data_IF_846571798298
#
_entry.id   IF_846571798298
#
_cell.length_a   1.000
_cell.length_b   1.000
_cell.length_c   1.000
_cell.angle_alpha   90.00
_cell.angle_beta   90.00
_cell.angle_gamma   90.00
#
_symmetry.space_group_name_H-M   'P 1'
#
loop_
_entity.id
_entity.type
_entity.pdbx_description
1 polymer ?
#
# COMPACT_ATOMS: atom_id res chain seq x y z
N UNK A 1 -8.74 -19.41 -20.77
CA UNK A 1 -7.38 -19.86 -19.89
C UNK A 1 -6.37 -19.10 -21.07
N UNK A 2 -6.34 -17.53 -21.32
CA UNK A 2 -4.84 -17.31 -22.35
C UNK A 2 -3.98 -18.22 -22.05
N UNK A 3 -3.56 -18.76 -21.87
CA UNK A 3 -2.09 -20.22 -21.38
C UNK A 3 -1.04 -20.05 -22.24
N UNK A 4 -1.06 -18.48 -22.98
CA UNK A 4 0.31 -18.24 -24.12
C UNK A 4 0.32 -16.92 -24.09
N UNK A 5 -0.11 -15.74 -23.32
CA UNK A 5 0.37 -14.30 -24.06
C UNK A 5 0.61 -14.10 -24.89
N UNK A 6 -0.54 -13.44 -25.07
CA UNK A 6 -0.64 -12.46 -26.96
C UNK A 6 0.27 -11.87 -27.23
N UNK A 7 1.85 -11.91 -27.01
CA UNK A 7 2.75 -11.29 -27.40
C UNK A 7 2.59 -10.80 -29.49
N UNK A 8 1.94 -10.05 -29.50
CA UNK A 8 1.83 -9.77 -31.09
C UNK A 8 2.71 -8.73 -31.68
N UNK A 9 3.58 -9.68 -32.77
CA UNK A 9 4.81 -8.87 -33.09
C UNK A 9 6.52 -9.59 -33.13
N UNK A 10 6.36 -10.47 -32.47
CA UNK A 10 7.62 -11.14 -32.36
C UNK A 10 8.21 -10.64 -30.90
N UNK A 11 7.43 -10.52 -29.64
CA UNK A 11 7.83 -10.08 -28.51
C UNK A 11 8.14 -11.31 -27.90
N UNK A 12 9.43 -11.70 -27.31
CA UNK A 12 9.44 -12.69 -26.49
C UNK A 12 9.65 -12.59 -24.76
N UNK A 13 9.17 -13.50 -24.07
CA UNK A 13 8.85 -13.20 -22.41
C UNK A 13 10.11 -12.86 -22.38
N UNK A 14 9.94 -11.70 -21.20
CA UNK A 14 11.23 -11.04 -20.55
C UNK A 14 11.08 -11.03 -19.26
N UNK A 15 12.15 -11.05 -18.66
CA UNK A 15 12.01 -10.56 -17.42
C UNK A 15 10.75 -9.63 -16.92
N UNK A 16 10.05 -9.78 -16.19
CA UNK A 16 8.70 -8.96 -15.50
C UNK A 16 7.76 -9.01 -16.38
N UNK A 17 7.76 -9.47 -17.36
CA UNK A 17 6.10 -10.02 -18.26
C UNK A 17 4.98 -11.03 -17.10
N UNK A 18 4.46 -10.28 -17.22
CA UNK A 18 2.93 -10.93 -16.17
C UNK A 18 1.78 -11.87 -16.90
N UNK A 19 3.01 -13.26 -17.41
CA UNK A 19 1.90 -14.20 -18.23
C UNK A 19 0.68 -14.43 -17.05
N UNK A 20 0.87 -14.44 -15.64
CA UNK A 20 0.04 -15.11 -15.04
C UNK A 20 -1.10 -13.96 -14.78
N UNK A 21 -2.39 -14.65 -14.76
CA UNK A 21 -3.23 -13.80 -14.03
C UNK A 21 -2.94 -12.72 -12.62
N UNK A 22 -3.00 -11.71 -13.32
CA UNK A 22 -3.04 -10.91 -12.39
C UNK A 22 -3.62 -10.37 -11.23
N UNK A 23 -4.87 -11.31 -10.79
CA UNK A 23 -5.92 -11.02 -9.82
C UNK A 23 -6.12 -10.03 -9.65
N UNK A 24 -7.13 -9.01 -10.29
CA UNK A 24 -7.90 -7.83 -10.14
C UNK A 24 -9.19 -8.05 -9.28
N UNK A 25 -9.74 -7.32 -8.98
CA UNK A 25 -10.85 -7.01 -7.87
C UNK A 25 -11.79 -7.71 -9.29
N UNK A 26 -11.92 -6.83 -9.84
CA UNK A 26 -13.53 -7.50 -10.54
C UNK A 26 -12.94 -7.10 -12.04
N UNK A 27 -12.78 -7.88 -13.00
CA UNK A 27 -13.13 -7.61 -14.45
C UNK A 27 -14.20 -6.97 -15.06
N UNK A 28 -13.72 -5.88 -15.93
CA UNK A 28 -14.86 -5.17 -16.72
C UNK A 28 -15.31 -6.21 -17.70
N UNK A 29 -16.66 -6.02 -18.53
CA UNK A 29 -17.10 -7.23 -18.98
C UNK A 29 -18.49 -6.13 -20.06
N UNK A 30 -18.44 -6.55 -21.17
CA UNK A 30 -19.45 -6.65 -22.06
C UNK A 30 -20.84 -6.70 -21.85
N UNK A 31 -21.94 -6.16 -21.42
CA UNK A 31 -23.19 -6.17 -21.10
C UNK A 31 -23.99 -6.21 -22.12
N UNK A 32 -24.51 -7.65 -22.23
CA UNK A 32 -25.69 -7.76 -23.71
C UNK A 32 -26.42 -6.62 -23.78
N UNK A 33 -27.50 -6.03 -22.48
CA UNK A 33 -28.17 -5.83 -22.06
C UNK A 33 -29.47 -6.48 -22.35
N UNK A 34 -29.09 -7.88 -22.14
CA UNK A 34 -30.41 -8.91 -21.84
C UNK A 34 -30.54 -9.26 -23.75
N UNK A 35 -29.97 -8.62 -24.61
CA UNK A 35 -30.26 -8.91 -26.04
C UNK A 35 -28.86 -9.27 -26.85
N UNK A 36 -28.70 -10.42 -26.38
CA UNK A 36 -27.20 -11.33 -26.70
C UNK A 36 -27.41 -10.97 -28.69
N UNK A 37 -28.76 -11.29 -29.34
CA UNK A 37 -28.13 -11.11 -30.92
C UNK A 37 -28.10 -9.93 -31.64
N UNK A 38 -28.24 -8.37 -30.40
CA UNK A 38 -28.47 -7.53 -30.71
C UNK A 38 -27.55 -6.88 -29.96
N UNK A 39 -26.22 -6.18 -31.00
CA UNK A 39 -25.27 -6.20 -30.77
C UNK A 39 -25.29 -4.43 -30.50
N UNK A 40 -26.09 -3.62 -30.85
CA UNK A 40 -26.12 -1.89 -30.93
C UNK A 40 -26.23 -1.62 -29.40
N UNK A 41 -27.09 -2.18 -28.63
CA UNK A 41 -27.00 -1.77 -27.33
C UNK A 41 -26.20 -2.41 -26.17
N UNK A 42 -25.41 -3.28 -26.61
CA UNK A 42 -24.11 -3.55 -25.75
C UNK A 42 -23.22 -2.55 -24.86
N UNK A 43 -23.19 -2.59 -24.23
CA UNK A 43 -22.22 -1.44 -22.80
C UNK A 43 -21.54 -2.34 -21.99
N UNK A 44 -20.44 -1.68 -22.31
CA UNK A 44 -19.41 -2.06 -21.36
C UNK A 44 -19.25 -1.33 -20.07
N UNK A 45 -18.92 -2.40 -18.92
CA UNK A 45 -19.45 -1.91 -17.68
C UNK A 45 -17.74 -2.18 -17.10
N UNK A 46 -17.05 -1.26 -16.53
CA UNK A 46 -15.72 -0.90 -15.94
C UNK A 46 -15.65 -2.20 -14.35
N UNK A 47 -14.72 -2.43 -14.96
CA UNK A 47 -14.26 -3.24 -13.72
C UNK A 47 -13.42 -2.79 -12.61
N UNK A 48 -13.03 -3.12 -11.27
CA UNK A 48 -11.92 -2.63 -10.44
C UNK A 48 -11.02 -3.53 -10.46
N UNK A 49 -9.92 -2.65 -10.90
CA UNK A 49 -8.56 -3.08 -11.66
C UNK A 49 -7.47 -3.05 -10.11
N UNK A 50 -7.99 -2.58 -9.04
CA UNK A 50 -6.62 -2.84 -7.96
C UNK A 50 -6.74 -4.44 -7.67
N UNK A 51 -5.64 -4.69 -7.22
CA UNK A 51 -5.01 -5.75 -7.27
C UNK A 51 -5.13 -7.07 -6.13
N UNK A 52 -5.86 -8.09 -6.44
CA UNK A 52 -6.25 -8.93 -4.76
C UNK A 52 -5.12 -9.14 -4.08
N UNK A 53 -5.12 -8.68 -2.69
CA UNK A 53 -4.15 -8.88 -1.72
C UNK A 53 -4.60 -9.38 -0.42
N UNK A 54 -4.29 -10.05 0.33
CA UNK A 54 -4.48 -10.61 1.59
C UNK A 54 -4.13 -9.64 2.88
N UNK A 55 -3.47 -8.72 2.42
CA UNK A 55 -3.13 -7.80 3.90
C UNK A 55 -4.08 -6.85 3.07
N UNK A 56 -4.56 -6.04 2.48
CA UNK A 56 -5.68 -5.19 1.72
C UNK A 56 -5.40 -4.58 0.59
N UNK A 57 -6.62 -5.03 0.04
CA UNK A 57 -7.18 -4.51 -1.37
C UNK A 57 -8.05 -2.68 -1.23
N UNK A 58 -7.39 -2.23 -1.82
CA UNK A 58 -8.89 -0.73 -1.71
C UNK A 58 -10.14 -1.47 -2.34
N UNK A 59 -10.90 -1.28 -1.78
CA UNK A 59 -12.43 -0.94 -2.49
C UNK A 59 -13.14 0.80 -2.61
N UNK A 60 -13.00 1.25 -3.75
CA UNK A 60 -13.17 2.21 -4.00
C UNK A 60 -14.94 3.05 -3.67
N UNK A 61 -15.44 1.51 -3.67
CA UNK A 61 -17.43 1.80 -3.07
C UNK A 61 -17.26 2.11 -2.06
N UNK A 62 -16.74 1.40 -0.95
CA UNK A 62 -16.84 1.74 0.42
C UNK A 62 -15.42 2.54 0.77
N UNK A 63 -14.61 2.72 0.24
CA UNK A 63 -13.60 3.76 0.38
C UNK A 63 -12.80 2.60 1.74
N UNK A 64 -12.51 1.83 1.61
CA UNK A 64 -12.00 0.82 3.10
C UNK A 64 -11.07 0.07 2.00
N UNK A 65 -10.30 -0.72 3.21
CA UNK A 65 -9.35 -1.74 2.79
C UNK A 65 -10.22 -3.36 3.13
N UNK A 66 -10.58 -3.71 1.54
CA UNK A 66 -10.40 -5.26 1.70
C UNK A 66 -9.32 -6.38 2.26
N UNK A 67 -9.82 -7.17 2.44
CA UNK A 67 -8.98 -8.41 2.73
C UNK A 67 -9.03 -10.12 1.78
N UNK A 68 -8.55 -10.07 0.50
CA UNK A 68 -8.89 -11.13 -0.35
C UNK A 68 -8.01 -12.28 0.32
N UNK A 69 -8.58 -13.57 -0.36
CA UNK A 69 -8.41 -15.11 -0.14
C UNK A 69 -6.77 -15.28 -0.93
N UNK A 70 -6.13 -14.39 -1.91
CA UNK A 70 -5.71 -14.77 -2.88
C UNK A 70 -4.68 -13.35 -3.01
N UNK A 71 -2.83 -13.33 -3.42
CA UNK A 71 -2.09 -12.17 -3.53
C UNK A 71 -2.15 -12.31 -4.80
N UNK A 72 -1.93 -11.30 -5.50
CA UNK A 72 -1.69 -10.83 -7.15
C UNK A 72 0.07 -10.82 -6.96
N UNK A 73 0.69 -11.93 -8.03
CA UNK A 73 1.47 -11.73 -8.31
C UNK A 73 2.30 -10.05 -8.94
N UNK A 74 2.03 -9.07 -8.74
CA UNK A 74 1.92 -7.82 -9.42
C UNK A 74 2.57 -7.23 -8.11
N UNK A 75 1.81 -7.49 -6.98
CA UNK A 75 2.28 -6.69 -5.69
C UNK A 75 3.89 -6.68 -5.77
N UNK A 76 4.15 -5.64 -5.63
CA UNK A 76 6.05 -5.72 -5.08
C UNK A 76 6.54 -6.05 -6.39
N UNK A 77 5.67 -5.47 -7.83
CA UNK A 77 7.07 -6.49 -8.73
C UNK A 77 7.37 -5.85 -9.59
N UNK A 78 7.26 -4.20 -9.37
CA UNK A 78 8.19 -3.26 -10.31
C UNK A 78 9.64 -3.06 -10.34
N UNK A 79 9.97 -2.30 -10.77
CA UNK A 79 11.16 -1.79 -11.28
C UNK A 79 12.12 -1.70 -9.89
N UNK A 80 12.93 -2.24 -9.03
CA UNK A 80 13.08 -2.38 -7.93
C UNK A 80 14.43 -1.04 -7.63
N UNK A 81 14.28 -0.20 -9.19
CA UNK A 81 14.66 1.36 -8.90
C UNK A 81 13.68 2.46 -9.42
N UNK A 82 12.65 1.81 -9.27
CA UNK A 82 11.32 2.82 -9.67
C UNK A 82 11.22 3.61 -7.82
N UNK A 83 10.42 4.19 -7.74
CA UNK A 83 10.08 5.17 -6.18
C UNK A 83 8.80 4.71 -6.93
N UNK A 84 8.66 4.13 -4.91
CA UNK A 84 7.25 3.43 -4.25
C UNK A 84 6.21 4.34 -4.34
N UNK A 85 6.79 6.50 -3.71
CA UNK A 85 5.73 6.96 -4.38
C UNK A 85 4.42 7.06 -2.94
N UNK A 86 3.28 6.70 -3.48
CA UNK A 86 2.00 6.60 -2.36
C UNK A 86 1.85 5.54 -1.99
N UNK A 87 2.28 4.47 -2.47
CA UNK A 87 2.02 3.07 -1.79
C UNK A 87 1.86 3.22 -0.78
N UNK A 88 0.66 2.35 0.03
CA UNK A 88 0.44 2.57 1.29
C UNK A 88 0.89 1.27 2.42
N UNK A 89 1.41 1.84 3.44
CA UNK A 89 1.65 0.04 4.65
C UNK A 89 0.71 -0.23 4.62
N UNK A 90 1.35 -1.62 5.14
CA UNK A 90 2.86 -2.11 4.73
C UNK A 90 3.03 -2.35 3.00
N UNK A 91 4.01 -1.91 2.50
CA UNK A 91 4.24 -2.17 1.20
C UNK A 91 5.66 -2.85 1.59
N UNK A 92 5.78 -3.50 0.48
CA UNK A 92 7.32 -4.49 0.30
C UNK A 92 8.02 -4.03 0.12
N UNK A 93 8.37 -2.55 0.04
CA UNK A 93 10.32 -2.05 -0.49
C UNK A 93 9.79 -1.98 -2.03
N UNK A 94 8.97 -2.53 -2.35
CA UNK A 94 8.69 -1.89 -4.41
C UNK A 94 7.53 -1.92 -4.59
N UNK A 95 7.70 -0.93 -5.57
CA UNK A 95 5.93 -0.59 -6.47
C UNK A 95 5.40 -1.63 -6.97
N UNK A 96 3.95 -2.05 -6.89
CA UNK A 96 3.14 -2.70 -7.39
C UNK A 96 3.22 -2.36 -8.76
N UNK A 97 2.59 -3.01 -10.10
CA UNK A 97 2.89 -3.23 -11.16
C UNK A 97 1.26 -3.32 -11.66
N UNK A 98 0.90 -1.95 -12.25
CA UNK A 98 -0.83 -2.08 -12.88
C UNK A 98 -1.15 -0.43 -12.06
N UNK A 99 -2.66 -0.37 -12.46
CA UNK A 99 -3.41 1.14 -12.88
C UNK A 99 -3.13 1.74 -11.44
N UNK A 100 -2.67 1.10 -10.45
CA UNK A 100 -2.84 1.42 -9.25
C UNK A 100 -1.54 1.69 -8.42
N UNK A 101 -0.97 0.80 -9.29
CA UNK A 101 0.97 0.85 -9.08
C UNK A 101 1.08 2.89 -8.20
N UNK A 102 2.34 2.93 -7.09
CA UNK A 102 2.57 4.35 -6.50
C UNK A 102 1.41 4.89 -6.28
N UNK A 103 -0.01 4.69 -6.13
CA UNK A 103 -0.89 5.69 -5.89
C UNK A 103 -1.05 5.22 -4.23
N UNK A 104 -2.01 6.27 -3.76
CA UNK A 104 -2.54 5.77 -2.39
C UNK A 104 -3.64 4.96 -2.54
N UNK A 105 -4.00 4.49 -3.34
CA UNK A 105 -4.96 3.41 -3.50
C UNK A 105 -4.35 2.07 -3.69
N UNK A 106 -3.04 2.01 -3.78
CA UNK A 106 -2.63 0.69 -3.86
C UNK A 106 -2.45 -0.37 -2.88
N UNK A 107 -2.61 -1.63 -3.74
CA UNK A 107 -2.83 -3.03 -2.47
C UNK A 107 -2.06 -3.38 -1.58
N UNK A 108 -2.21 -3.78 -0.33
CA UNK A 108 -1.01 -3.65 0.07
C UNK A 108 -0.39 -5.16 0.07
N UNK A 109 1.18 -5.51 0.90
CA UNK A 109 1.90 -6.06 0.49
C UNK A 109 1.51 -7.02 1.86
N UNK A 110 1.52 -8.03 1.45
CA UNK A 110 1.45 -9.30 2.44
C UNK A 110 2.88 -9.62 3.26
N UNK A 111 3.88 -9.10 2.67
CA UNK A 111 5.54 -9.08 2.67
C UNK A 111 6.38 -8.06 3.19
N UNK A 112 5.58 -6.69 3.29
CA UNK A 112 5.70 -6.03 3.57
C UNK A 112 5.49 -5.44 5.16
N UNK A 113 6.34 -5.41 6.24
CA UNK A 113 6.39 -5.72 7.70
C UNK A 113 5.51 -4.54 7.46
N UNK A 114 4.17 -4.86 8.23
CA UNK A 114 3.27 -4.07 9.19
C UNK A 114 4.12 -3.40 9.85
N UNK A 115 4.85 -2.28 9.77
CA UNK A 115 4.97 -1.08 10.21
C UNK A 115 4.40 -0.87 11.96
N UNK A 116 5.24 -1.04 12.77
CA UNK A 116 3.76 -1.47 14.19
C UNK A 116 3.24 -0.28 14.15
N UNK A 117 2.15 -0.23 13.97
CA UNK A 117 0.96 1.19 14.21
C UNK A 117 0.90 1.33 15.55
N UNK A 118 1.79 2.91 15.77
CA UNK A 118 1.36 3.42 17.53
C UNK A 118 0.55 3.55 17.44
N UNK A 119 -0.73 2.91 17.90
CA UNK A 119 -1.77 3.06 18.51
C UNK A 119 -1.75 4.14 19.91
N UNK A 120 -1.20 4.53 20.62
CA UNK A 120 -0.61 5.76 21.40
C UNK A 120 0.76 5.34 22.15
N UNK A 121 1.46 6.88 22.01
CA UNK A 121 2.33 7.48 22.34
C UNK A 121 2.76 6.75 23.73
N UNK A 122 3.61 5.79 24.26
CA UNK A 122 3.90 5.82 25.94
C UNK A 122 4.09 7.53 26.57
N UNK A 123 3.71 7.53 27.54
CA UNK A 123 3.76 8.91 28.18
C UNK A 123 5.18 9.46 28.54
N UNK A 124 6.33 8.52 28.27
CA UNK A 124 7.36 8.71 28.39
C UNK A 124 8.10 8.47 27.03
N UNK A 125 7.78 8.08 26.11
CA UNK A 125 8.51 8.57 24.55
C UNK A 125 8.37 10.09 24.26
N UNK A 126 9.46 10.48 24.50
CA UNK A 126 9.78 11.68 24.18
C UNK A 126 9.57 12.23 23.01
N UNK A 127 10.93 11.07 22.13
CA UNK A 127 11.12 11.42 21.15
C UNK A 127 10.34 10.99 19.86
N UNK A 128 9.12 10.46 20.49
CA UNK A 128 7.72 10.09 19.44
C UNK A 128 8.08 8.77 18.53
N UNK A 129 8.72 8.19 19.10
CA UNK A 129 9.15 6.59 18.15
C UNK A 129 8.72 5.56 18.28
N UNK A 130 7.78 5.77 19.41
CA UNK A 130 7.09 4.93 20.16
C UNK A 130 7.49 3.47 20.33
N UNK A 131 8.95 3.69 21.25
CA UNK A 131 9.34 3.02 21.95
C UNK A 131 9.67 3.63 23.17
N UNK A 132 10.21 3.17 24.51
CA UNK A 132 10.60 4.19 25.31
C UNK A 132 12.20 3.18 25.59
N UNK A 133 13.40 4.28 24.81
CA UNK A 133 14.69 3.83 25.26
C UNK A 133 15.71 4.68 25.68
N UNK A 134 16.91 4.45 25.79
CA UNK A 134 17.58 5.28 25.55
C UNK A 134 17.53 6.87 25.08
N UNK A 135 17.46 7.19 23.61
CA UNK A 135 16.48 8.19 23.09
C UNK A 135 15.90 9.02 23.69
N UNK A 136 15.16 8.93 24.43
CA UNK A 136 13.82 8.95 25.13
C UNK A 136 14.40 9.97 26.67
N UNK A 137 15.23 8.93 27.02
CA UNK A 137 16.27 9.70 28.36
C UNK A 137 17.12 10.58 27.31
N UNK A 138 17.84 10.48 26.86
CA UNK A 138 18.49 11.31 26.35
C UNK A 138 17.74 12.99 25.84
N UNK A 139 16.60 13.05 25.37
CA UNK A 139 15.64 14.01 25.05
C UNK A 139 15.59 14.46 26.44
N UNK A 140 14.85 13.98 27.28
CA UNK A 140 14.63 14.29 28.96
C UNK A 140 15.54 14.87 29.20
N UNK A 141 17.50 14.26 29.18
CA UNK A 141 18.42 15.15 29.65
C UNK A 141 19.09 16.20 28.90
N UNK A 142 18.60 16.68 28.00
CA UNK A 142 19.42 17.66 27.60
C UNK A 142 18.55 19.14 27.98
N UNK A 143 17.84 18.97 29.05
CA UNK A 143 16.74 20.09 29.60
C UNK A 143 17.02 20.05 30.72
N UNK A 144 17.71 18.99 31.62
CA UNK A 144 17.74 18.45 32.86
C UNK A 144 18.55 19.53 33.50
N UNK A 145 17.85 19.74 34.41
CA UNK A 145 18.61 20.91 35.78
C UNK A 145 18.52 22.61 34.85
N UNK A 146 17.79 22.59 33.89
CA UNK A 146 17.32 23.87 33.38
C UNK A 146 16.55 24.57 34.51
N UNK A 147 16.25 25.37 35.13
CA UNK A 147 15.29 26.38 35.83
C UNK A 147 15.54 27.90 35.29
N UNK A 148 14.00 28.22 35.69
CA UNK A 148 13.68 29.64 34.62
C UNK A 148 13.11 30.10 36.07
N UNK A 149 12.82 29.76 37.39
CA UNK A 149 12.28 30.39 38.08
C UNK A 149 12.93 32.29 38.44
N UNK A 150 12.20 32.80 39.15
CA UNK A 150 12.30 34.09 39.25
C UNK A 150 11.89 34.69 40.97
N UNK A 151 12.86 35.01 41.73
CA UNK A 151 14.10 35.16 41.59
C UNK A 151 14.65 33.82 41.26
N UNK A 152 16.04 34.01 40.46
CA UNK A 152 17.07 32.72 40.21
C UNK A 152 17.06 31.88 41.51
N UNK A 153 17.46 32.50 42.47
CA UNK A 153 18.23 32.04 43.68
C UNK A 153 16.84 30.71 44.14
N UNK A 154 15.76 30.83 44.11
CA UNK A 154 14.55 29.36 43.85
C UNK A 154 15.06 28.39 43.38
N UNK A 155 15.73 28.40 42.21
CA UNK A 155 16.10 27.18 41.18
C UNK A 155 16.58 25.74 42.00
N UNK A 156 17.47 26.05 43.16
CA UNK A 156 17.64 25.19 43.53
C UNK A 156 17.85 25.29 45.17
N UNK A 157 17.09 25.94 46.14
CA UNK A 157 16.96 26.24 47.44
C UNK A 157 16.58 25.04 48.17
#
# INVERSE_FOLDING_TARGET
>A
MNEGGNFGGGATVGIGDTYADPFFAIQGYWDDNGTPSDKSDDFWVEGDYHLKSAAGRWDPNTETWVIDDINSPCIDAGDPSDDIGLEPNPNGGRINIGAYGSTAEASKSSSGVVEPICTEYPAMDFNKDCKVDFKDFATFTQSWLECNLQPQSACWE
#
